data_IF_561503118710
#
_entry.id   IF_561503118710
#
_cell.length_a   1.000
_cell.length_b   1.000
_cell.length_c   1.000
_cell.angle_alpha   90.00
_cell.angle_beta   90.00
_cell.angle_gamma   90.00
#
_symmetry.space_group_name_H-M   'P 1'
#
loop_
_entity.id
_entity.type
_entity.pdbx_description
1 polymer ?
#
# COMPACT_ATOMS: atom_id res chain seq x y z
N UNK A 1 -37.43 -10.99 -1.41
CA UNK A 1 -36.57 -10.49 -1.01
C UNK A 1 -35.05 -11.06 -0.09
N UNK A 2 -34.15 -11.29 -0.55
CA UNK A 2 -33.03 -11.68 -0.09
C UNK A 2 -32.42 -10.60 0.48
N UNK A 3 -32.51 -10.64 1.79
CA UNK A 3 -31.72 -9.66 2.92
C UNK A 3 -29.99 -10.09 2.26
N UNK A 4 -29.35 -9.16 1.77
CA UNK A 4 -27.78 -9.14 1.69
C UNK A 4 -26.91 -9.29 2.96
N UNK A 5 -27.16 -10.43 4.03
CA UNK A 5 -26.47 -10.51 4.89
C UNK A 5 -24.73 -9.95 5.03
N UNK A 6 -24.91 -8.86 5.74
CA UNK A 6 -24.03 -7.77 5.64
C UNK A 6 -22.95 -9.06 6.11
N UNK A 7 -21.56 -9.13 5.10
CA UNK A 7 -20.39 -9.59 5.21
C UNK A 7 -18.99 -9.27 6.50
N UNK A 8 -19.37 -9.78 7.65
CA UNK A 8 -18.42 -9.10 7.88
C UNK A 8 -17.14 -9.19 7.40
N UNK A 9 -16.52 -7.92 7.23
CA UNK A 9 -15.17 -8.27 6.52
C UNK A 9 -14.39 -8.88 7.30
N UNK A 10 -13.63 -10.20 6.70
CA UNK A 10 -12.47 -10.50 7.55
C UNK A 10 -11.44 -9.97 7.55
N UNK A 11 -11.19 -9.45 8.76
CA UNK A 11 -9.97 -7.99 9.08
C UNK A 11 -9.02 -8.67 8.23
N UNK A 12 -8.43 -7.84 7.16
CA UNK A 12 -7.02 -8.41 6.15
C UNK A 12 -5.70 -8.50 7.47
N UNK A 13 -5.42 -9.93 6.95
CA UNK A 13 -4.48 -10.52 7.06
C UNK A 13 -3.15 -9.64 7.15
N UNK A 14 -2.36 -9.41 8.44
CA UNK A 14 -1.15 -8.70 8.19
C UNK A 14 -0.28 -8.40 7.01
N UNK A 15 -0.38 -9.80 6.78
CA UNK A 15 0.37 -9.85 5.06
C UNK A 15 -0.33 -9.45 3.96
N UNK A 16 -1.85 -9.42 4.19
CA UNK A 16 -2.83 -8.59 3.15
C UNK A 16 -2.51 -7.08 3.27
N UNK A 17 -2.45 -6.56 4.14
CA UNK A 17 -2.39 -5.17 4.52
C UNK A 17 -0.97 -4.94 3.83
N UNK A 18 0.11 -5.69 4.89
CA UNK A 18 1.64 -5.51 4.10
C UNK A 18 1.70 -5.11 2.36
N UNK A 19 0.89 -5.95 1.93
CA UNK A 19 1.11 -6.08 0.22
C UNK A 19 -0.01 -4.97 0.01
N UNK A 20 -1.09 -4.59 0.44
CA UNK A 20 -1.73 -3.55 -0.17
C UNK A 20 -1.20 -2.28 -0.07
N UNK A 21 -0.57 -2.31 0.76
CA UNK A 21 0.36 -0.76 1.64
C UNK A 21 1.81 -0.61 0.81
N UNK A 22 2.01 -1.65 0.77
CA UNK A 22 3.63 -1.80 -0.50
C UNK A 22 3.04 -1.28 -1.90
N UNK A 23 1.70 -1.80 -2.29
CA UNK A 23 1.35 -1.01 -3.48
C UNK A 23 0.99 0.09 -3.57
N UNK A 24 0.46 0.18 -2.45
CA UNK A 24 0.22 2.04 -2.35
C UNK A 24 1.26 2.85 -2.71
N UNK A 25 2.24 2.53 -2.03
CA UNK A 25 3.79 3.45 -2.12
C UNK A 25 4.71 2.81 -3.89
N UNK A 26 3.66 2.69 -4.34
CA UNK A 26 4.40 2.01 -5.66
C UNK A 26 5.74 1.05 -5.76
N UNK A 27 5.87 0.21 -4.82
CA UNK A 27 6.29 -0.87 -4.63
C UNK A 27 6.01 -2.07 -4.81
N UNK A 28 7.05 -2.62 -6.37
CA UNK A 28 6.45 -4.03 -6.44
C UNK A 28 7.19 -5.47 -5.50
N UNK A 29 5.94 -5.62 -4.98
CA UNK A 29 6.34 -6.92 -3.98
C UNK A 29 6.62 -7.95 -4.56
N UNK A 30 7.05 -8.34 -5.94
CA UNK A 30 7.90 -9.60 -6.76
C UNK A 30 9.49 -8.88 -6.86
N UNK A 31 9.85 -7.60 -7.13
CA UNK A 31 10.83 -7.07 -6.91
C UNK A 31 11.53 -6.13 -5.70
N UNK A 32 10.92 -6.12 -4.86
CA UNK A 32 11.66 -5.52 -3.38
C UNK A 32 12.58 -5.90 -2.75
N UNK A 33 13.17 -7.40 -2.97
CA UNK A 33 14.37 -8.07 -3.22
C UNK A 33 15.30 -7.70 -3.34
N UNK A 34 15.46 -7.68 -4.57
CA UNK A 34 16.03 -7.31 -5.95
C UNK A 34 16.24 -5.89 -5.12
N UNK A 35 15.88 -4.91 -5.14
CA UNK A 35 15.61 -3.33 -4.76
C UNK A 35 16.68 -3.16 -3.43
N UNK A 36 16.38 -3.98 -2.68
CA UNK A 36 16.90 -4.35 -1.44
C UNK A 36 18.36 -4.59 -1.42
N UNK A 37 18.76 -5.18 -2.26
CA UNK A 37 20.39 -5.42 -2.13
C UNK A 37 20.94 -3.99 -2.58
N UNK A 38 20.64 -3.71 -3.28
CA UNK A 38 21.33 -2.00 -3.28
C UNK A 38 20.16 -1.07 -2.05
N UNK A 39 21.10 -0.67 -1.31
CA UNK A 39 20.28 0.09 -0.31
C UNK A 39 20.31 1.47 -0.48
N UNK A 40 20.93 2.36 -1.26
CA UNK A 40 20.58 3.29 -2.07
C UNK A 40 19.36 3.27 -2.80
N UNK A 41 19.25 2.38 -3.52
CA UNK A 41 18.25 2.13 -4.22
C UNK A 41 17.02 2.18 -3.63
N UNK A 42 16.65 1.00 -2.59
CA UNK A 42 15.97 0.85 -1.75
C UNK A 42 15.32 2.50 -1.00
N UNK A 43 16.46 2.97 -0.21
CA UNK A 43 16.26 4.44 0.30
C UNK A 43 15.37 5.23 -0.38
N UNK A 44 15.73 5.32 -1.85
CA UNK A 44 14.80 6.39 -2.80
C UNK A 44 13.33 5.53 -3.36
N UNK A 45 13.46 4.57 -3.38
CA UNK A 45 12.24 3.60 -3.56
C UNK A 45 11.53 3.86 -2.59
N UNK A 46 11.44 4.14 -1.37
CA UNK A 46 10.94 4.16 0.27
C UNK A 46 10.60 5.65 -0.03
N UNK A 47 11.38 6.49 0.03
CA UNK A 47 10.87 7.90 0.16
C UNK A 47 10.09 8.57 -0.66
N UNK A 48 10.20 7.95 -2.13
CA UNK A 48 9.80 8.34 -3.25
C UNK A 48 7.93 7.94 -2.95
N UNK A 49 8.05 6.58 -2.64
CA UNK A 49 6.58 5.76 -2.30
C UNK A 49 5.95 6.24 -1.10
N UNK A 50 6.90 6.71 -0.01
CA UNK A 50 6.43 7.53 1.46
C UNK A 50 5.40 8.84 0.63
N UNK A 51 6.30 9.40 0.01
CA UNK A 51 5.46 10.94 -0.44
C UNK A 51 4.45 10.83 -1.13
N UNK A 52 4.31 10.14 -1.89
CA UNK A 52 3.26 9.47 -3.17
C UNK A 52 2.35 9.34 -2.26
N UNK A 53 2.50 8.32 -1.97
CA UNK A 53 1.47 7.83 -0.69
C UNK A 53 0.82 8.59 -0.04
N UNK A 54 1.44 9.46 0.73
CA UNK A 54 1.03 10.68 1.71
C UNK A 54 0.48 11.90 0.92
N UNK A 55 0.94 12.08 -0.49
CA UNK A 55 0.20 13.10 -1.52
C UNK A 55 -1.26 12.95 -1.47
N UNK A 56 -1.25 11.56 -2.09
CA UNK A 56 -2.56 11.07 -2.09
C UNK A 56 -3.50 10.78 -1.41
N UNK A 57 -3.17 10.29 -0.06
CA UNK A 57 -4.00 10.79 1.15
C UNK A 57 -4.24 12.61 1.44
N UNK A 58 -3.55 12.89 1.09
CA UNK A 58 -3.99 14.62 1.13
C UNK A 58 -5.04 14.93 0.17
N UNK A 59 -4.64 14.65 -0.57
CA UNK A 59 -6.06 14.61 -2.18
C UNK A 59 -7.26 13.94 -1.88
N UNK A 60 -7.67 12.50 -0.83
CA UNK A 60 -8.56 12.00 -0.88
C UNK A 60 -9.18 12.70 0.90
N UNK A 61 -8.19 13.31 1.07
CA UNK A 61 -8.86 14.04 2.55
C UNK A 61 -9.04 15.25 1.98
N UNK A 62 -8.80 15.76 1.05
CA UNK A 62 -9.71 17.21 0.23
C UNK A 62 -10.90 17.01 -0.73
N UNK A 63 -10.90 15.86 -1.00
CA UNK A 63 -12.29 16.04 -2.06
C UNK A 63 -13.25 15.62 -1.14
N UNK A 64 -13.12 15.66 0.25
CA UNK A 64 -14.48 15.19 1.13
C UNK A 64 -14.57 16.52 1.84
#
# INVERSE_FOLDING_TARGET
>A
MKERKGRKEDRKRYRDLLKANTKKCNIDFNNWEENTNDRNLWRSIICEGAITFETNKCEELEEK
#
